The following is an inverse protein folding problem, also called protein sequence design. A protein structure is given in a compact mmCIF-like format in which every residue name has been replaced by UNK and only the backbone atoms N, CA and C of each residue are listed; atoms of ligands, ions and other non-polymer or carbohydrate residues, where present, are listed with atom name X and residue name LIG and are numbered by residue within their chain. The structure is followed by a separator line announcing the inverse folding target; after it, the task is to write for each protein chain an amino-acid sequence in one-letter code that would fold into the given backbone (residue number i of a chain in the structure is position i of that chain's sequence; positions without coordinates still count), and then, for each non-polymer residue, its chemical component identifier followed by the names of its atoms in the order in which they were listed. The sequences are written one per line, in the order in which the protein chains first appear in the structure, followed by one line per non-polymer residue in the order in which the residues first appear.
data_IF_395973347628
#
_entry.id   IF_395973347628
#
_cell.length_a   1.000
_cell.length_b   1.000
_cell.length_c   1.000
_cell.angle_alpha   90.00
_cell.angle_beta   90.00
_cell.angle_gamma   90.00
#
_symmetry.space_group_name_H-M   'P 1'
#
loop_
_entity.id
_entity.type
_entity.pdbx_description
1 polymer ?
#
# COMPACT_ATOMS: atom_id res chain seq x y z
N UNK A 1 13.60 -39.31 55.04
CA UNK A 1 12.01 -38.46 55.95
C UNK A 1 12.05 -36.79 55.75
N UNK A 2 11.43 -36.48 54.75
CA UNK A 2 10.20 -35.89 54.87
C UNK A 2 10.46 -33.94 55.36
N UNK A 3 10.81 -33.63 53.64
CA UNK A 3 10.25 -31.95 53.38
C UNK A 3 9.90 -31.11 54.96
N UNK A 4 10.44 -30.05 54.84
CA UNK A 4 9.75 -28.77 54.85
C UNK A 4 10.80 -27.62 55.76
N UNK A 5 11.53 -26.64 54.44
CA UNK A 5 11.71 -24.92 54.94
C UNK A 5 11.78 -24.59 53.90
N UNK A 6 10.76 -23.63 53.81
CA UNK A 6 11.02 -22.12 53.45
C UNK A 6 11.34 -21.75 52.01
N UNK A 7 10.62 -21.93 50.76
CA UNK A 7 10.38 -20.11 50.99
C UNK A 7 10.62 -18.81 50.54
N UNK A 8 11.64 -18.96 49.86
CA UNK A 8 12.35 -17.49 49.84
C UNK A 8 12.89 -17.75 48.56
N UNK A 9 12.93 -18.32 47.30
CA UNK A 9 13.29 -17.89 46.03
C UNK A 9 11.94 -17.65 45.04
N UNK A 10 10.90 -17.56 45.41
CA UNK A 10 9.99 -17.21 43.95
C UNK A 10 9.44 -15.95 44.64
N UNK A 11 10.62 -14.99 44.66
CA UNK A 11 10.32 -13.34 44.47
C UNK A 11 11.49 -12.94 43.46
N UNK A 12 11.53 -13.25 42.33
CA UNK A 12 11.87 -12.52 41.33
C UNK A 12 11.04 -12.02 40.31
N UNK A 13 10.48 -10.85 40.98
CA UNK A 13 9.28 -9.84 40.82
C UNK A 13 8.65 -10.19 39.13
N UNK A 14 7.76 -11.12 38.98
CA UNK A 14 6.83 -10.52 37.95
C UNK A 14 5.26 -10.00 39.24
N UNK A 15 5.16 -9.17 37.74
CA UNK A 15 3.83 -7.73 37.82
C UNK A 15 4.14 -6.41 37.70
N UNK A 16 4.04 -6.42 36.66
CA UNK A 16 2.93 -4.85 36.27
C UNK A 16 3.73 -3.68 36.54
N UNK A 17 3.55 -2.43 35.94
CA UNK A 17 3.00 -1.80 35.19
C UNK A 17 3.25 -1.53 33.99
N UNK A 18 2.51 -1.24 33.09
CA UNK A 18 2.72 -0.78 31.93
C UNK A 18 2.77 0.90 32.04
N UNK A 19 4.14 1.55 31.80
CA UNK A 19 4.14 2.87 31.32
C UNK A 19 3.54 3.15 29.87
N UNK A 20 2.34 3.97 29.94
CA UNK A 20 1.49 4.10 29.08
C UNK A 20 2.99 5.05 27.76
N UNK A 21 3.01 4.51 26.64
CA UNK A 21 3.56 5.16 25.36
C UNK A 21 3.19 6.57 24.91
N UNK A 22 4.08 7.48 25.54
CA UNK A 22 3.94 8.94 25.30
C UNK A 22 3.24 9.14 23.41
N UNK A 23 1.98 9.50 23.69
CA UNK A 23 1.05 9.92 22.57
C UNK A 23 1.09 11.53 22.15
N UNK A 24 2.80 11.24 21.53
CA UNK A 24 3.00 12.88 20.81
C UNK A 24 1.84 12.99 20.01
N UNK A 25 1.10 13.59 19.98
CA UNK A 25 0.12 14.25 19.02
C UNK A 25 1.48 15.01 17.84
N UNK A 26 2.12 14.49 17.33
CA UNK A 26 2.91 16.23 16.58
C UNK A 26 1.95 16.03 15.10
N UNK A 27 1.52 17.37 15.31
CA UNK A 27 0.91 18.25 14.28
C UNK A 27 1.21 18.05 13.00
N UNK A 28 1.34 17.29 12.22
CA UNK A 28 2.07 16.90 11.10
C UNK A 28 2.36 18.26 9.83
N UNK A 29 2.76 19.17 9.98
CA UNK A 29 2.79 20.18 9.10
C UNK A 29 3.54 19.97 7.89
N UNK A 30 3.94 18.93 7.77
CA UNK A 30 3.85 17.60 6.59
C UNK A 30 3.44 16.77 6.39
N UNK A 31 2.04 17.57 6.70
CA UNK A 31 1.09 16.06 5.94
C UNK A 31 0.75 15.97 4.78
N UNK A 32 1.62 13.97 4.36
CA UNK A 32 1.99 13.74 3.38
C UNK A 32 1.98 14.75 1.96
N UNK A 33 3.12 15.29 1.76
CA UNK A 33 3.45 15.58 0.48
C UNK A 33 2.92 14.90 -0.60
N UNK A 34 1.35 14.85 -1.14
CA UNK A 34 1.29 13.45 -2.08
C UNK A 34 1.99 13.35 -3.51
N UNK A 35 2.86 13.57 -3.34
CA UNK A 35 3.53 13.11 -4.47
C UNK A 35 2.79 12.51 -5.98
N UNK A 36 1.84 12.03 -5.54
CA UNK A 36 0.73 11.46 -6.84
C UNK A 36 0.55 12.70 -7.15
N UNK A 37 -0.61 13.97 -6.09
CA UNK A 37 -0.93 14.97 -7.31
C UNK A 37 -0.08 16.23 -7.76
N UNK A 38 0.96 15.54 -7.00
CA UNK A 38 2.42 16.71 -7.85
C UNK A 38 2.96 16.24 -9.36
N UNK A 39 3.06 15.09 -9.06
CA UNK A 39 3.08 14.83 -10.57
C UNK A 39 2.04 14.23 -11.57
N UNK A 40 0.69 14.13 -11.32
CA UNK A 40 -0.58 14.34 -12.02
C UNK A 40 -0.66 15.33 -12.59
N UNK A 41 -0.39 16.24 -11.64
CA UNK A 41 -0.15 17.84 -12.18
C UNK A 41 1.12 18.20 -13.02
N UNK A 42 1.75 17.46 -13.13
CA UNK A 42 3.06 17.52 -13.79
C UNK A 42 2.97 17.32 -15.72
N UNK A 43 2.12 15.70 -15.52
CA UNK A 43 1.54 15.44 -16.81
C UNK A 43 0.35 15.94 -17.15
N UNK A 44 -0.18 16.41 -16.38
CA UNK A 44 -1.48 17.15 -17.15
C UNK A 44 -0.98 18.44 -17.56
N UNK A 45 -0.16 19.46 -17.35
CA UNK A 45 1.00 19.91 -18.01
C UNK A 45 2.02 20.04 -19.05
N UNK A 46 1.87 18.60 -19.27
CA UNK A 46 2.07 18.07 -20.51
C UNK A 46 3.96 17.42 -20.78
N UNK A 47 4.43 17.38 -19.12
CA UNK A 47 5.78 17.06 -19.04
C UNK A 47 5.91 15.89 -18.54
N UNK A 48 4.89 14.83 -19.00
CA UNK A 48 5.08 13.51 -18.71
C UNK A 48 6.19 12.69 -18.86
N UNK A 49 6.78 12.27 -18.31
CA UNK A 49 8.42 11.28 -18.28
C UNK A 49 7.88 9.59 -17.78
N UNK A 50 8.49 8.98 -18.16
CA UNK A 50 9.02 7.49 -18.56
C UNK A 50 8.74 7.48 -16.82
N UNK A 51 10.14 8.35 -15.80
CA UNK A 51 10.07 8.10 -14.42
C UNK A 51 8.78 8.81 -13.69
N UNK A 52 8.34 9.63 -14.25
CA UNK A 52 6.65 10.07 -13.74
C UNK A 52 6.12 9.11 -13.67
N UNK A 53 5.51 8.76 -14.95
CA UNK A 53 4.34 7.58 -15.08
C UNK A 53 4.97 6.27 -14.17
N UNK A 54 6.27 6.11 -14.00
CA UNK A 54 6.54 4.91 -13.16
C UNK A 54 6.27 4.83 -11.86
N UNK A 55 6.49 6.13 -11.31
CA UNK A 55 6.49 6.68 -9.95
C UNK A 55 4.82 6.72 -9.35
N UNK A 56 4.26 7.32 -10.41
CA UNK A 56 2.35 7.10 -10.62
C UNK A 56 1.85 6.20 -10.55
N UNK A 57 2.04 4.94 -11.50
CA UNK A 57 2.14 3.32 -11.28
C UNK A 57 2.26 2.86 -10.04
N UNK A 58 3.36 2.90 -10.11
CA UNK A 58 3.54 2.48 -8.78
C UNK A 58 2.65 2.69 -7.04
N UNK A 59 2.37 4.33 -7.24
CA UNK A 59 2.02 4.96 -6.08
C UNK A 59 0.52 4.39 -5.85
N UNK A 60 -0.20 4.07 -7.26
CA UNK A 60 -1.83 3.53 -7.09
C UNK A 60 -1.56 2.10 -7.14
N UNK A 61 -0.61 1.55 -7.87
CA UNK A 61 -0.17 0.15 -6.93
C UNK A 61 -0.23 -0.09 -5.54
N UNK A 62 0.69 0.45 -4.77
CA UNK A 62 0.28 0.62 -3.92
C UNK A 62 -0.76 0.84 -2.92
N UNK A 63 -1.28 2.17 -3.39
CA UNK A 63 -2.85 2.29 -2.86
C UNK A 63 -3.75 1.08 -3.48
N UNK A 64 -3.40 0.55 -3.42
CA UNK A 64 -4.59 -0.97 -4.54
C UNK A 64 -5.39 -0.60 -5.28
N UNK A 65 -5.18 1.08 -5.75
CA UNK A 65 -6.27 1.48 -6.77
C UNK A 65 -6.01 1.11 -8.65
N UNK A 66 -5.85 -0.32 -8.80
CA UNK A 66 -5.32 -0.91 -9.75
C UNK A 66 -5.91 -0.33 -10.95
N UNK A 67 -6.89 0.08 -11.30
CA UNK A 67 -7.64 1.04 -12.06
C UNK A 67 -6.65 2.14 -13.10
N UNK A 68 -6.50 2.81 -11.94
CA UNK A 68 -5.23 3.84 -12.46
C UNK A 68 -4.21 3.45 -12.76
N UNK A 69 -3.54 2.74 -12.09
CA UNK A 69 -2.28 2.16 -12.05
C UNK A 69 -2.15 1.30 -13.55
N UNK A 70 -2.93 1.05 -13.51
CA UNK A 70 -3.02 0.02 -15.05
C UNK A 70 -2.72 1.12 -15.95
N UNK A 71 -3.59 2.57 -16.65
CA UNK A 71 -3.21 3.62 -16.92
C UNK A 71 -2.24 4.27 -17.03
N UNK A 72 -1.09 4.37 -15.32
CA UNK A 72 -0.08 4.71 -15.63
C UNK A 72 0.91 3.59 -16.36
N UNK A 73 0.70 2.80 -16.01
CA UNK A 73 2.16 1.81 -16.73
C UNK A 73 1.89 1.16 -18.34
N UNK A 74 0.58 1.48 -18.81
CA UNK A 74 0.65 1.62 -20.38
C UNK A 74 0.78 2.78 -21.13
N UNK A 75 1.13 4.30 -19.98
CA UNK A 75 1.87 4.81 -20.25
C UNK A 75 3.08 4.93 -20.13
N UNK A 76 4.03 4.12 -19.20
CA UNK A 76 4.90 3.98 -19.09
C UNK A 76 5.36 3.50 -19.95
N UNK A 77 4.67 1.83 -20.70
CA UNK A 77 5.10 1.22 -21.74
C UNK A 77 5.18 1.91 -22.68
N UNK A 78 4.36 3.15 -23.36
CA UNK A 78 4.03 3.70 -24.09
C UNK A 78 5.53 4.76 -24.82
N UNK A 79 5.59 4.96 -23.57
CA UNK A 79 6.94 6.09 -23.62
C UNK A 79 8.35 5.59 -23.33
N UNK A 80 8.29 4.11 -22.69
CA UNK A 80 9.70 3.73 -22.69
C UNK A 80 9.57 1.89 -22.54
N UNK A 81 9.89 1.13 -23.58
CA UNK A 81 9.72 -0.43 -23.38
C UNK A 81 10.97 -0.94 -22.63
N UNK A 82 10.82 -1.10 -21.01
CA UNK A 82 11.00 -1.06 -19.75
C UNK A 82 11.29 -3.03 -19.79
N UNK A 83 11.98 -3.29 -19.58
CA UNK A 83 12.53 -4.80 -19.54
C UNK A 83 12.77 -5.15 -17.67
N UNK A 84 12.01 -4.16 -16.97
CA UNK A 84 12.56 -4.42 -15.60
C UNK A 84 11.14 -5.38 -14.82
N UNK A 85 12.03 -6.74 -14.74
CA UNK A 85 10.66 -7.43 -14.01
C UNK A 85 9.86 -7.43 -13.07
N UNK A 86 10.17 -6.19 -12.02
CA UNK A 86 9.80 -5.65 -11.12
C UNK A 86 8.58 -5.38 -11.82
N UNK A 87 8.67 -3.98 -12.74
CA UNK A 87 7.34 -3.30 -13.23
C UNK A 87 7.15 -4.43 -13.84
N UNK A 88 7.33 -5.19 -14.44
CA UNK A 88 6.57 -6.50 -15.53
C UNK A 88 5.41 -7.09 -14.43
N UNK A 89 6.22 -7.49 -12.98
CA UNK A 89 5.37 -8.09 -12.15
C UNK A 89 4.43 -7.26 -11.97
N UNK A 90 4.74 -6.23 -11.15
CA UNK A 90 3.40 -5.30 -10.94
C UNK A 90 2.25 -4.83 -11.77
N UNK A 91 2.48 -4.46 -12.83
CA UNK A 91 1.73 -4.70 -14.34
C UNK A 91 0.92 -5.82 -14.52
N UNK A 92 1.63 -7.15 -14.61
CA UNK A 92 0.51 -8.33 -14.66
C UNK A 92 -0.27 -8.15 -13.38
N UNK A 93 -0.06 -7.85 -12.24
CA UNK A 93 -0.92 -8.62 -10.72
C UNK A 93 -1.67 -7.31 -11.08
N UNK A 94 -1.51 -6.16 -11.54
CA UNK A 94 -2.81 -4.86 -11.64
C UNK A 94 -3.60 -5.00 -12.59
N UNK A 95 -3.23 -5.80 -13.96
CA UNK A 95 -4.11 -6.25 -14.91
C UNK A 95 -4.87 -7.54 -14.44
N UNK A 96 -4.30 -8.46 -13.49
CA UNK A 96 -5.30 -9.49 -13.02
C UNK A 96 -6.61 -8.95 -11.78
N UNK A 97 -6.04 -8.37 -11.10
CA UNK A 97 -6.84 -7.19 -10.30
C UNK A 97 -8.21 -6.29 -11.02
N UNK A 98 -7.56 -5.53 -11.75
CA UNK A 98 -8.66 -4.80 -13.04
C UNK A 98 -9.77 -6.13 -13.39
N UNK A 99 -9.07 -7.09 -14.37
CA UNK A 99 -10.16 -8.59 -14.76
C UNK A 99 -11.15 -8.83 -13.68
N UNK A 100 -10.83 -9.43 -12.78
CA UNK A 100 -11.28 -9.51 -11.64
C UNK A 100 -12.48 -8.94 -10.91
N UNK A 101 -12.07 -7.31 -10.60
CA UNK A 101 -12.95 -6.53 -10.38
C UNK A 101 -13.89 -6.64 -11.83
N UNK A 102 -13.68 -6.31 -12.58
CA UNK A 102 -15.11 -5.94 -13.81
C UNK A 102 -16.29 -7.17 -13.72
N UNK A 103 -15.10 -8.65 -13.62
CA UNK A 103 -16.00 -9.83 -13.46
C UNK A 103 -16.79 -9.59 -12.54
N UNK A 104 -16.12 -9.31 -10.83
CA UNK A 104 -17.37 -9.27 -9.95
C UNK A 104 -18.34 -7.98 -9.93
N UNK A 105 -18.23 -6.89 -10.62
CA UNK A 105 -18.97 -6.17 -11.09
C UNK A 105 -20.05 -6.62 -12.06
N UNK A 106 -19.90 -7.27 -12.98
CA UNK A 106 -20.75 -8.06 -13.81
C UNK A 106 -21.73 -8.99 -13.30
N UNK A 107 -20.99 -9.56 -12.59
CA UNK A 107 -22.21 -10.68 -11.51
C UNK A 107 -22.90 -10.12 -10.54
N UNK A 108 -22.60 -9.07 -9.73
CA UNK A 108 -23.42 -8.47 -9.72
C UNK A 108 -24.40 -7.40 -9.88
N UNK A 109 -24.16 -6.88 -11.27
CA UNK A 109 -25.37 -6.30 -11.96
C UNK A 109 -26.33 -7.49 -12.40
N UNK A 110 -25.85 -8.68 -12.66
CA UNK A 110 -26.82 -9.54 -12.97
C UNK A 110 -28.24 -10.04 -12.04
N UNK A 111 -27.65 -10.25 -10.64
CA UNK A 111 -27.88 -10.94 -9.37
C UNK A 111 -28.74 -9.64 -9.44
N UNK A 112 -28.98 -8.12 -9.40
CA UNK A 112 -29.70 -6.77 -8.83
C UNK A 112 -30.87 -6.95 -10.47
N UNK A 113 -30.64 -7.30 -11.80
CA UNK A 113 -31.91 -7.36 -12.35
C UNK A 113 -32.65 -8.36 -12.48
N UNK A 114 -32.43 -9.43 -11.32
CA UNK A 114 -33.33 -10.43 -11.64
C UNK A 114 -34.21 -10.08 -9.63
#
# INVERSE_FOLDING_TARGET
MKFKSNLLAFLFAGICTVSFSQSSTKTDVNKDIDIVRVYEQVVAEGYGTPFIYKKLANAYYFKSEYNKALLWFEKLFEAEKTKDPEILQRYKQTLKAVKSSENSKAVVKIQKQL
#
